data_IF_820970846996
#
_entry.id   IF_820970846996
#
_cell.length_a   1.000
_cell.length_b   1.000
_cell.length_c   1.000
_cell.angle_alpha   90.00
_cell.angle_beta   90.00
_cell.angle_gamma   90.00
#
_symmetry.space_group_name_H-M   'P 1'
#
loop_
_entity.id
_entity.type
_entity.pdbx_description
1 polymer ?
#
# COMPACT_ATOMS: atom_id res chain seq x y z
N UNK A 1 13.70 -19.19 -19.80
CA UNK A 1 12.78 -17.84 -19.49
C UNK A 1 11.60 -18.39 -18.86
N UNK A 2 11.22 -18.30 -17.36
CA UNK A 2 10.22 -18.08 -16.80
C UNK A 2 8.98 -17.34 -17.49
N UNK A 3 9.19 -16.78 -18.54
CA UNK A 3 7.60 -15.65 -19.68
C UNK A 3 7.22 -16.68 -20.34
N UNK A 4 7.98 -17.57 -21.03
CA UNK A 4 7.77 -18.31 -22.31
C UNK A 4 7.06 -19.48 -21.74
N UNK A 5 7.59 -20.08 -21.26
CA UNK A 5 6.95 -21.34 -20.55
C UNK A 5 5.26 -20.76 -20.28
N UNK A 6 5.04 -20.00 -19.66
CA UNK A 6 3.86 -19.26 -18.86
C UNK A 6 3.17 -19.06 -20.08
N UNK A 7 3.63 -18.56 -21.31
CA UNK A 7 2.83 -18.32 -22.71
C UNK A 7 2.35 -19.73 -22.89
N UNK A 8 3.50 -20.65 -23.07
CA UNK A 8 3.18 -21.74 -23.66
C UNK A 8 2.05 -23.14 -23.06
N UNK A 9 1.82 -22.69 -21.62
CA UNK A 9 1.24 -23.35 -20.63
C UNK A 9 -0.37 -22.88 -21.00
N UNK A 10 -0.71 -21.72 -21.11
CA UNK A 10 -1.54 -20.55 -21.42
C UNK A 10 -2.24 -20.54 -22.93
N UNK A 11 -1.61 -21.03 -23.57
CA UNK A 11 -1.72 -21.62 -25.02
C UNK A 11 -1.80 -22.97 -25.23
N UNK A 12 -1.67 -23.60 -24.08
CA UNK A 12 -1.98 -25.26 -24.06
C UNK A 12 -3.52 -25.55 -23.70
N UNK A 13 -3.96 -24.65 -22.24
CA UNK A 13 -4.97 -24.46 -21.81
C UNK A 13 -6.15 -24.02 -22.89
N UNK A 14 -5.91 -22.88 -23.63
CA UNK A 14 -6.69 -22.12 -24.64
C UNK A 14 -7.11 -23.26 -25.70
N UNK A 15 -6.01 -23.82 -26.12
CA UNK A 15 -6.29 -24.75 -27.31
C UNK A 15 -7.29 -26.24 -26.67
N UNK A 16 -6.91 -27.10 -25.59
CA UNK A 16 -8.26 -27.88 -24.52
C UNK A 16 -9.03 -27.52 -24.46
N UNK A 17 -9.39 -26.15 -24.02
CA UNK A 17 -10.77 -25.29 -24.07
C UNK A 17 -11.68 -25.27 -25.53
N UNK A 18 -10.67 -24.69 -26.50
CA UNK A 18 -11.33 -25.00 -27.80
C UNK A 18 -12.17 -26.29 -28.04
N UNK A 19 -11.04 -27.41 -27.59
CA UNK A 19 -11.25 -28.65 -27.86
C UNK A 19 -12.43 -29.56 -27.75
N UNK A 20 -12.61 -29.05 -26.32
CA UNK A 20 -13.90 -29.33 -25.82
C UNK A 20 -15.12 -28.28 -25.54
N UNK A 21 -15.09 -27.88 -26.76
CA UNK A 21 -16.18 -26.72 -27.21
C UNK A 21 -16.75 -25.61 -25.75
N UNK A 22 -15.60 -25.46 -24.74
CA UNK A 22 -15.55 -24.85 -24.08
C UNK A 22 -14.85 -23.15 -24.09
N UNK A 23 -15.50 -21.96 -23.82
CA UNK A 23 -15.61 -20.72 -24.16
C UNK A 23 -14.06 -20.09 -23.31
N UNK A 24 -13.00 -20.08 -24.33
CA UNK A 24 -11.44 -19.64 -23.90
C UNK A 24 -11.60 -18.57 -22.74
N UNK A 25 -13.02 -17.79 -22.98
CA UNK A 25 -13.04 -16.31 -22.38
C UNK A 25 -13.39 -16.79 -20.80
N UNK A 26 -13.69 -17.89 -20.55
CA UNK A 26 -14.25 -18.06 -18.65
C UNK A 26 -13.25 -19.21 -17.88
N UNK A 27 -11.47 -19.13 -19.32
CA UNK A 27 -10.42 -19.77 -18.59
C UNK A 27 -9.37 -18.73 -17.15
N UNK A 28 -9.90 -17.86 -18.10
CA UNK A 28 -8.83 -16.29 -17.21
C UNK A 28 -10.41 -15.10 -17.28
N UNK A 29 -10.58 -15.40 -16.52
CA UNK A 29 -11.22 -14.54 -15.34
C UNK A 29 -10.65 -12.95 -15.06
N UNK A 30 -10.46 -12.17 -15.70
CA UNK A 30 -10.42 -11.08 -14.86
C UNK A 30 -10.67 -10.99 -13.73
N UNK A 31 -9.33 -10.63 -13.01
CA UNK A 31 -9.95 -9.75 -11.20
C UNK A 31 -10.94 -9.05 -11.51
N UNK A 32 -11.83 -8.93 -10.54
CA UNK A 32 -12.46 -7.50 -10.47
C UNK A 32 -11.58 -6.91 -10.18
N UNK A 33 -11.94 -5.32 -11.06
CA UNK A 33 -11.24 -3.64 -10.72
C UNK A 33 -11.71 -3.54 -9.15
N UNK A 34 -10.89 -3.73 -8.66
CA UNK A 34 -10.86 -3.49 -7.12
C UNK A 34 -11.55 -1.98 -7.25
N UNK A 35 -12.26 -1.38 -6.12
CA UNK A 35 -13.23 -0.18 -6.38
C UNK A 35 -12.98 0.45 -5.56
N UNK A 36 -12.44 1.95 -6.56
CA UNK A 36 -11.51 3.46 -6.03
C UNK A 36 -11.44 3.83 -5.13
N UNK A 37 -10.81 4.13 -3.87
CA UNK A 37 -10.93 4.68 -2.53
C UNK A 37 -11.12 5.62 -2.36
N UNK A 38 -12.47 5.82 -1.12
CA UNK A 38 -13.23 6.97 -0.86
C UNK A 38 -12.91 7.41 0.56
N UNK A 39 -12.73 8.97 0.05
CA UNK A 39 -12.43 9.74 1.16
C UNK A 39 -13.60 9.80 2.50
N UNK A 40 -13.10 9.55 3.58
CA UNK A 40 -15.03 9.79 4.48
C UNK A 40 -14.15 11.43 5.60
N UNK A 41 -15.40 11.64 5.59
CA UNK A 41 -15.29 13.06 6.52
C UNK A 41 -15.11 12.91 7.76
N UNK A 42 -14.00 12.26 8.09
CA UNK A 42 -12.94 11.49 9.59
C UNK A 42 -11.98 12.55 9.35
N UNK A 43 -11.08 13.30 10.07
CA UNK A 43 -9.75 14.07 10.59
C UNK A 43 -9.00 12.87 11.54
N UNK A 44 -8.02 12.09 11.49
CA UNK A 44 -7.32 11.61 12.37
C UNK A 44 -5.81 12.19 12.57
N UNK A 45 -5.70 13.05 13.98
CA UNK A 45 -4.69 14.31 14.62
C UNK A 45 -3.71 13.21 15.12
N UNK A 46 -2.57 12.63 14.70
CA UNK A 46 -1.68 12.34 15.67
C UNK A 46 -0.82 13.52 16.61
N UNK A 47 -0.72 13.75 17.87
CA UNK A 47 -0.16 14.36 18.19
C UNK A 47 1.25 14.00 18.61
N UNK A 48 1.89 14.93 18.16
CA UNK A 48 3.23 14.60 18.19
C UNK A 48 4.20 15.70 19.35
N UNK A 49 3.90 16.46 19.91
CA UNK A 49 4.46 17.22 20.93
C UNK A 49 5.01 16.93 22.10
N UNK A 50 4.69 15.21 22.26
CA UNK A 50 5.72 14.73 23.50
C UNK A 50 6.88 13.81 23.01
N UNK A 51 7.68 14.20 21.90
CA UNK A 51 8.45 14.06 21.36
C UNK A 51 9.72 13.66 22.10
N UNK A 52 10.11 14.57 22.85
CA UNK A 52 11.13 15.41 23.77
C UNK A 52 11.03 14.41 24.94
N UNK A 53 9.96 13.44 25.11
CA UNK A 53 9.61 12.67 26.52
C UNK A 53 10.29 11.14 26.11
N UNK A 54 10.77 11.00 24.76
CA UNK A 54 10.78 9.84 24.63
C UNK A 54 12.70 9.37 24.71
N UNK A 55 12.47 8.34 24.70
CA UNK A 55 13.98 7.75 24.25
C UNK A 55 14.38 7.69 22.64
N UNK A 56 15.46 8.09 22.24
CA UNK A 56 16.12 7.84 21.15
C UNK A 56 15.56 6.92 20.38
N UNK A 57 15.20 5.67 20.36
CA UNK A 57 14.67 4.18 19.92
C UNK A 57 12.99 4.49 20.17
N UNK A 58 12.78 5.04 21.08
CA UNK A 58 11.21 5.40 20.88
C UNK A 58 10.92 6.27 19.91
N UNK A 59 11.70 7.44 19.24
CA UNK A 59 11.25 8.30 18.15
C UNK A 59 11.83 7.53 17.34
N UNK A 60 12.33 6.78 17.13
CA UNK A 60 13.28 6.08 16.17
C UNK A 60 11.42 5.54 15.35
N UNK A 61 10.70 4.64 16.09
CA UNK A 61 9.82 3.96 16.56
C UNK A 61 8.58 4.76 16.10
N UNK A 62 7.92 5.98 17.08
CA UNK A 62 7.19 6.75 16.29
C UNK A 62 7.04 7.36 14.61
N UNK A 63 8.63 7.75 14.58
CA UNK A 63 8.47 7.80 12.94
C UNK A 63 8.15 6.66 12.13
N UNK A 64 8.67 5.61 12.16
CA UNK A 64 8.10 4.85 11.41
C UNK A 64 6.58 4.48 11.49
N UNK A 65 6.07 4.54 12.59
CA UNK A 65 4.73 4.38 13.33
C UNK A 65 3.90 5.33 12.15
N UNK A 66 3.83 6.79 12.12
CA UNK A 66 4.15 8.12 10.96
C UNK A 66 3.58 7.69 9.38
N UNK A 67 4.79 7.14 9.22
CA UNK A 67 5.10 6.37 7.46
C UNK A 67 4.21 5.19 7.47
N UNK A 68 3.87 4.71 8.12
CA UNK A 68 3.15 3.14 8.52
C UNK A 68 1.51 3.56 8.58
N UNK A 69 1.33 4.76 9.02
CA UNK A 69 0.25 5.40 9.55
C UNK A 69 -0.75 5.64 7.86
N UNK A 70 0.50 6.77 7.58
CA UNK A 70 0.21 7.23 6.03
C UNK A 70 0.25 5.93 5.28
N UNK A 71 1.16 5.04 4.90
CA UNK A 71 0.57 3.84 4.22
C UNK A 71 -0.33 3.16 4.10
N UNK A 72 -0.57 2.52 5.23
CA UNK A 72 -2.13 2.15 5.53
C UNK A 72 -3.10 3.39 5.17
N UNK A 73 -2.91 3.95 5.34
CA UNK A 73 -4.44 5.05 5.02
C UNK A 73 -4.47 5.30 3.73
N UNK A 74 -3.37 5.12 2.81
CA UNK A 74 -3.33 5.51 1.43
C UNK A 74 -4.12 3.57 0.62
N UNK A 75 -4.03 3.38 1.33
CA UNK A 75 -3.69 1.60 0.88
C UNK A 75 -5.26 1.17 1.23
N UNK A 76 -5.77 1.91 2.48
CA UNK A 76 -7.35 1.87 2.96
C UNK A 76 -8.53 2.10 1.78
N UNK A 77 -9.25 1.29 2.09
CA UNK A 77 -10.76 1.64 1.33
C UNK A 77 -11.47 2.99 1.67
N UNK A 78 -11.36 3.20 2.23
CA UNK A 78 -12.28 4.26 3.55
C UNK A 78 -11.13 4.99 3.67
N UNK A 79 -10.51 6.39 3.20
CA UNK A 79 -9.22 6.74 3.87
C UNK A 79 -9.78 8.22 4.59
N UNK A 80 -8.94 8.32 5.56
CA UNK A 80 -9.09 9.43 6.59
C UNK A 80 -8.28 10.81 5.74
N UNK A 81 -8.94 11.47 6.42
CA UNK A 81 -7.96 12.91 6.42
C UNK A 81 -6.63 12.67 7.67
N UNK A 82 -5.62 12.31 7.46
CA UNK A 82 -4.65 12.00 8.32
C UNK A 82 -3.81 13.17 8.49
N UNK A 83 -3.58 13.77 10.19
CA UNK A 83 -2.90 14.93 9.87
C UNK A 83 -1.59 14.89 11.00
N UNK A 84 -0.30 14.94 11.22
CA UNK A 84 0.71 15.08 12.11
C UNK A 84 1.05 16.31 13.14
N UNK A 85 0.17 16.52 13.91
CA UNK A 85 0.68 17.74 14.32
C UNK A 85 2.20 17.58 15.17
N UNK A 86 2.50 19.23 15.35
CA UNK A 86 3.78 19.48 16.18
C UNK A 86 5.66 18.23 15.38
N UNK A 87 5.02 18.58 14.06
CA UNK A 87 6.05 18.26 13.51
C UNK A 87 7.35 19.24 13.23
N UNK A 88 8.26 18.21 14.46
CA UNK A 88 9.42 18.96 14.82
C UNK A 88 10.58 18.06 15.14
N UNK A 89 11.45 18.45 15.87
CA UNK A 89 12.44 17.73 15.88
C UNK A 89 13.14 16.52 15.43
N UNK A 90 13.70 15.21 16.00
CA UNK A 90 14.45 14.15 15.53
C UNK A 90 13.38 13.46 13.80
N UNK A 91 11.77 13.70 14.41
CA UNK A 91 10.99 13.18 13.45
C UNK A 91 10.80 13.71 11.71
N UNK A 92 11.06 15.63 12.30
CA UNK A 92 11.11 16.51 11.14
C UNK A 92 12.99 15.61 10.65
N UNK A 93 13.82 16.04 11.05
CA UNK A 93 15.33 15.69 10.31
C UNK A 93 15.15 13.83 9.87
N UNK A 94 14.94 13.12 10.36
CA UNK A 94 14.71 11.33 9.88
C UNK A 94 13.56 11.41 8.67
N UNK A 95 12.71 12.86 8.57
CA UNK A 95 11.63 12.36 7.03
C UNK A 95 12.93 13.39 6.10
N UNK A 96 13.33 14.34 6.43
CA UNK A 96 13.72 14.83 5.80
C UNK A 96 15.36 14.40 5.13
N UNK A 97 15.32 13.98 5.85
CA UNK A 97 17.44 12.69 5.59
C UNK A 97 16.85 11.28 5.01
N UNK A 98 16.92 10.67 5.80
CA UNK A 98 16.62 9.12 5.99
C UNK A 98 15.59 8.34 5.23
N UNK A 99 14.37 9.07 5.19
CA UNK A 99 12.86 9.14 4.51
C UNK A 99 13.40 9.57 3.02
N UNK A 100 13.71 10.54 2.81
CA UNK A 100 13.54 11.41 1.56
C UNK A 100 13.97 10.76 0.68
N UNK A 101 14.56 9.92 0.41
CA UNK A 101 15.28 8.80 -0.85
C UNK A 101 14.46 7.32 -0.52
N UNK A 102 13.21 6.97 0.27
CA UNK A 102 12.35 6.00 -0.44
C UNK A 102 11.33 5.73 -1.29
#
# INVERSE_FOLDING_TARGET
DRAVRKREDKQALIAEAKAKGVDPSTLFQKPAKPEPAVRVPVALVVDCDFEEYMLESERISLSSQVTRCYSDNRRARYQSHLYISSYKGMMKERFETTLANQ
#
